data_IF_785823213627
#
_entry.id   IF_785823213627
#
_cell.length_a   1.000
_cell.length_b   1.000
_cell.length_c   1.000
_cell.angle_alpha   90.00
_cell.angle_beta   90.00
_cell.angle_gamma   90.00
#
_symmetry.space_group_name_H-M   'P 1'
#
loop_
_entity.id
_entity.type
_entity.pdbx_description
1 polymer ?
#
# COMPACT_ATOMS: atom_id res chain seq x y z
N UNK A 1 36.02 -4.10 -7.63
CA UNK A 1 35.28 -4.00 -6.68
C UNK A 1 35.24 -2.83 -5.77
N UNK A 2 36.34 -1.96 -5.67
CA UNK A 2 36.99 -0.37 -5.27
C UNK A 2 36.05 0.71 -5.97
N UNK A 3 36.78 0.80 -7.93
CA UNK A 3 36.26 1.59 -8.51
C UNK A 3 34.95 1.87 -8.43
N UNK A 4 33.74 1.00 -8.08
CA UNK A 4 32.63 1.44 -8.12
C UNK A 4 31.88 2.72 -6.87
N UNK A 5 32.74 2.30 -5.64
CA UNK A 5 32.30 3.19 -4.39
C UNK A 5 32.79 4.38 -4.44
N UNK A 6 34.07 4.64 -5.16
CA UNK A 6 34.84 6.05 -5.07
C UNK A 6 34.12 6.86 -6.11
N UNK A 7 33.61 6.04 -7.38
CA UNK A 7 33.06 6.80 -8.36
C UNK A 7 31.48 6.85 -7.80
N UNK A 8 31.10 6.59 -7.13
CA UNK A 8 29.75 6.86 -6.06
C UNK A 8 29.74 7.79 -5.02
N UNK A 9 30.83 7.98 -4.77
CA UNK A 9 31.02 9.26 -3.83
C UNK A 9 31.13 10.44 -4.01
N UNK A 10 32.06 10.39 -5.28
CA UNK A 10 31.88 12.05 -6.24
C UNK A 10 30.43 12.16 -6.59
N UNK A 11 29.56 11.21 -6.86
CA UNK A 11 28.37 11.85 -7.98
C UNK A 11 27.55 12.38 -7.29
N UNK A 12 27.10 12.60 -5.78
CA UNK A 12 26.27 13.21 -4.78
C UNK A 12 26.91 14.81 -4.80
N UNK A 13 28.20 15.07 -4.75
CA UNK A 13 28.46 16.38 -4.66
C UNK A 13 28.34 16.67 -6.04
N UNK A 14 28.22 16.46 -7.27
CA UNK A 14 28.66 16.55 -8.66
C UNK A 14 26.78 16.87 -8.83
N UNK A 15 25.77 16.05 -8.17
CA UNK A 15 24.65 15.84 -8.34
C UNK A 15 23.95 17.78 -7.46
N UNK A 16 24.36 17.70 -6.52
CA UNK A 16 23.91 19.23 -5.55
C UNK A 16 24.99 20.17 -6.36
N UNK A 17 25.37 20.29 -6.65
CA UNK A 17 26.11 21.15 -7.41
C UNK A 17 25.73 21.56 -8.75
N UNK A 18 25.57 20.49 -9.72
CA UNK A 18 24.69 20.70 -10.86
C UNK A 18 23.32 20.58 -10.30
N UNK A 19 22.42 20.59 -9.77
CA UNK A 19 21.25 21.28 -9.05
C UNK A 19 21.27 22.66 -9.06
N UNK A 20 22.29 23.23 -7.97
CA UNK A 20 22.45 24.43 -7.56
C UNK A 20 22.57 25.07 -8.79
N UNK A 21 23.32 24.80 -9.76
CA UNK A 21 23.88 25.77 -10.81
C UNK A 21 22.56 25.73 -11.95
N UNK A 22 21.30 25.25 -11.90
CA UNK A 22 20.69 24.98 -12.47
C UNK A 22 19.44 26.04 -12.25
N UNK A 23 19.27 25.65 -10.66
CA UNK A 23 18.17 26.99 -10.03
C UNK A 23 18.59 28.06 -10.06
N UNK A 24 20.06 28.09 -9.98
CA UNK A 24 20.63 29.79 -10.41
C UNK A 24 20.05 30.28 -11.07
N UNK A 25 20.69 29.63 -12.28
CA UNK A 25 19.88 30.14 -13.76
C UNK A 25 18.56 30.28 -13.62
N UNK A 26 17.37 29.50 -13.37
CA UNK A 26 16.12 29.52 -13.72
C UNK A 26 15.90 30.80 -12.72
N UNK A 27 16.52 31.11 -11.55
CA UNK A 27 15.99 32.31 -10.50
C UNK A 27 16.70 33.44 -11.78
N UNK A 28 17.45 33.51 -11.97
CA UNK A 28 18.30 34.16 -13.30
C UNK A 28 17.07 35.26 -14.49
N UNK A 29 16.38 33.89 -14.74
CA UNK A 29 15.28 34.01 -15.81
C UNK A 29 13.95 34.80 -15.74
N UNK A 30 13.95 34.71 -14.14
CA UNK A 30 12.45 35.00 -14.05
C UNK A 30 12.18 36.80 -13.68
N UNK A 31 10.82 36.89 -14.67
CA UNK A 31 10.61 38.24 -14.60
C UNK A 31 10.46 39.15 -13.13
N UNK A 32 11.24 40.16 -12.69
CA UNK A 32 11.13 40.62 -11.33
C UNK A 32 12.12 40.87 -10.59
N UNK A 33 13.00 40.26 -11.07
CA UNK A 33 15.10 39.88 -10.15
C UNK A 33 15.55 41.37 -10.35
N UNK A 34 14.94 42.63 -10.30
CA UNK A 34 15.86 43.91 -9.97
C UNK A 34 16.28 43.96 -8.88
N UNK A 35 17.23 42.84 -8.17
CA UNK A 35 18.00 43.34 -7.53
C UNK A 35 19.06 42.08 -7.23
N UNK A 36 20.03 41.13 -7.77
CA UNK A 36 20.86 40.28 -7.44
C UNK A 36 22.16 41.10 -7.59
N UNK A 37 22.44 41.38 -6.18
CA UNK A 37 24.07 41.81 -6.54
C UNK A 37 25.02 40.86 -7.02
N UNK A 38 26.44 41.23 -7.65
CA UNK A 38 27.18 39.89 -8.11
C UNK A 38 27.75 39.44 -6.99
N UNK A 39 27.35 38.07 -7.29
CA UNK A 39 28.40 36.59 -6.55
C UNK A 39 28.81 35.57 -7.21
N UNK A 40 27.93 35.17 -7.92
CA UNK A 40 28.56 34.02 -9.38
C UNK A 40 28.19 34.48 -10.89
N UNK A 41 29.01 33.99 -11.66
CA UNK A 41 28.97 34.60 -12.77
C UNK A 41 27.89 33.46 -13.40
N UNK A 42 27.13 34.06 -14.05
CA UNK A 42 25.72 32.77 -15.22
C UNK A 42 26.82 32.38 -16.07
N UNK A 43 26.97 31.00 -15.62
CA UNK A 43 27.30 29.89 -16.68
C UNK A 43 26.75 30.38 -18.12
N UNK A 44 27.60 30.40 -19.29
CA UNK A 44 26.92 30.93 -20.36
C UNK A 44 25.55 30.06 -21.23
N UNK A 45 24.95 30.06 -22.05
CA UNK A 45 23.82 29.11 -22.16
C UNK A 45 24.37 27.95 -22.75
N UNK A 46 25.01 27.90 -23.30
CA UNK A 46 25.71 26.53 -23.96
C UNK A 46 26.40 25.96 -23.16
N UNK A 47 26.89 26.51 -21.54
CA UNK A 47 27.29 25.43 -20.47
C UNK A 47 26.36 24.97 -19.86
N UNK A 48 25.31 26.18 -19.58
CA UNK A 48 23.85 25.43 -19.01
C UNK A 48 23.75 23.87 -19.72
N UNK A 49 23.05 24.28 -21.35
CA UNK A 49 22.83 22.98 -21.73
C UNK A 49 23.14 21.64 -21.46
N UNK A 50 24.79 22.07 -21.39
CA UNK A 50 25.80 20.81 -21.16
C UNK A 50 25.68 20.33 -19.73
N UNK A 51 25.21 20.88 -18.92
CA UNK A 51 24.74 20.82 -17.14
C UNK A 51 23.70 20.06 -16.94
N UNK A 52 22.67 20.19 -18.24
CA UNK A 52 21.77 19.63 -17.92
C UNK A 52 21.77 17.98 -18.42
N UNK A 53 22.13 17.87 -19.94
CA UNK A 53 23.11 17.07 -20.76
C UNK A 53 23.43 15.86 -19.75
N UNK A 54 24.53 16.53 -19.20
CA UNK A 54 25.62 15.90 -18.38
C UNK A 54 24.77 14.77 -17.06
N UNK A 55 24.09 15.68 -16.51
CA UNK A 55 23.42 15.38 -15.33
C UNK A 55 22.06 14.12 -15.40
N UNK A 56 21.59 14.53 -17.16
CA UNK A 56 20.65 13.61 -17.70
C UNK A 56 21.01 12.45 -18.08
N UNK A 57 22.22 12.46 -18.09
CA UNK A 57 23.28 10.88 -18.73
C UNK A 57 23.66 10.33 -17.28
N UNK A 58 24.22 10.54 -16.18
CA UNK A 58 24.30 10.43 -15.07
C UNK A 58 23.28 9.55 -14.48
N UNK A 59 22.18 10.41 -14.58
CA UNK A 59 20.79 10.00 -13.57
C UNK A 59 19.82 8.65 -14.80
N UNK A 60 20.63 8.82 -15.88
CA UNK A 60 19.91 7.67 -16.62
C UNK A 60 21.15 6.40 -16.55
N UNK A 61 22.56 6.86 -16.25
CA UNK A 61 23.35 5.25 -16.54
C UNK A 61 23.71 4.97 -14.52
N UNK A 62 23.14 5.96 -14.00
CA UNK A 62 23.13 5.29 -12.73
C UNK A 62 22.09 5.83 -11.50
N UNK A 63 20.78 5.47 -11.63
CA UNK A 63 19.62 5.93 -11.26
C UNK A 63 19.98 6.01 -9.55
N UNK A 64 20.34 4.92 -9.36
CA UNK A 64 20.37 4.89 -8.02
C UNK A 64 21.45 6.13 -7.18
N UNK A 65 21.98 6.94 -8.02
CA UNK A 65 23.12 7.85 -7.23
C UNK A 65 21.81 8.92 -6.73
N UNK A 66 20.66 8.88 -7.56
CA UNK A 66 19.57 9.79 -7.48
C UNK A 66 19.30 9.42 -5.87
N UNK A 67 19.24 8.52 -5.28
CA UNK A 67 18.53 7.90 -4.27
C UNK A 67 19.25 8.46 -2.42
N UNK A 68 20.59 8.62 -2.97
CA UNK A 68 21.38 9.25 -2.11
C UNK A 68 21.17 11.17 -2.07
N UNK A 69 20.78 11.36 -2.80
CA UNK A 69 20.19 12.77 -2.99
C UNK A 69 18.64 13.42 -2.28
N UNK A 70 17.80 12.13 -2.54
CA UNK A 70 16.65 11.85 -2.11
C UNK A 70 16.33 13.02 -0.93
N UNK A 71 16.70 12.61 0.10
CA UNK A 71 16.35 12.99 1.83
C UNK A 71 17.35 15.19 1.48
N UNK A 72 18.11 14.70 1.29
CA UNK A 72 18.55 16.29 1.20
C UNK A 72 17.75 17.27 0.15
N UNK A 73 16.86 16.94 -0.88
CA UNK A 73 16.20 17.53 -1.92
C UNK A 73 14.62 17.56 -0.70
N UNK A 74 14.59 16.48 0.29
CA UNK A 74 13.17 16.44 1.21
C UNK A 74 13.55 17.63 2.64
N UNK A 75 14.46 17.71 2.95
CA UNK A 75 15.11 17.92 4.13
C UNK A 75 15.56 19.86 4.44
N UNK A 76 15.95 20.03 2.78
CA UNK A 76 16.67 21.31 2.64
C UNK A 76 15.81 22.47 1.78
N UNK A 77 15.41 22.98 2.74
CA UNK A 77 14.68 24.47 2.46
C UNK A 77 14.63 25.32 0.79
N UNK A 78 15.95 25.35 0.65
CA UNK A 78 16.58 25.91 -0.49
C UNK A 78 16.46 24.45 -2.09
N UNK A 79 16.18 23.25 -1.51
CA UNK A 79 15.62 22.56 -2.80
C UNK A 79 13.95 22.63 -2.50
N UNK A 80 13.19 22.93 -1.63
CA UNK A 80 11.77 22.99 -1.87
C UNK A 80 11.40 24.18 -2.32
N UNK A 81 10.27 24.13 -2.68
CA UNK A 81 9.20 25.41 -3.57
C UNK A 81 8.54 25.01 -4.47
N UNK A 82 7.56 25.68 -5.23
CA UNK A 82 7.00 25.51 -5.84
C UNK A 82 7.96 25.59 -7.57
N UNK A 83 8.83 26.55 -7.35
CA UNK A 83 9.88 26.82 -8.41
C UNK A 83 10.96 25.80 -8.42
N UNK A 84 10.86 25.03 -7.78
CA UNK A 84 11.99 24.07 -7.85
C UNK A 84 11.26 22.35 -8.60
N UNK A 85 10.11 22.32 -8.05
CA UNK A 85 8.95 21.13 -8.65
C UNK A 85 9.44 21.19 -10.10
N UNK A 86 9.48 21.73 -11.26
CA UNK A 86 9.79 20.99 -12.26
C UNK A 86 11.03 20.66 -12.55
N UNK A 87 12.36 21.15 -12.21
CA UNK A 87 13.21 20.48 -12.25
C UNK A 87 13.69 19.10 -11.17
N UNK A 88 13.21 19.27 -10.36
CA UNK A 88 13.09 17.93 -9.51
C UNK A 88 12.12 16.78 -10.29
N UNK A 89 11.02 17.25 -10.49
CA UNK A 89 10.33 16.48 -11.28
C UNK A 89 11.11 15.56 -12.56
N UNK A 90 11.83 16.75 -13.28
CA UNK A 90 12.60 15.82 -14.37
C UNK A 90 13.35 14.94 -13.88
N UNK A 91 14.59 15.88 -13.23
CA UNK A 91 15.20 14.51 -12.57
C UNK A 91 14.96 13.04 -12.58
N UNK A 92 13.74 13.01 -11.26
CA UNK A 92 13.28 11.92 -11.33
C UNK A 92 13.18 11.48 -12.88
N UNK A 93 12.29 11.97 -14.02
CA UNK A 93 11.96 11.59 -14.99
C UNK A 93 13.22 11.23 -15.77
N UNK A 94 14.78 11.68 -15.57
CA UNK A 94 15.83 11.28 -16.42
C UNK A 94 16.31 9.55 -15.39
N UNK A 95 16.04 9.43 -14.16
CA UNK A 95 16.09 8.29 -13.50
C UNK A 95 15.54 7.48 -13.64
N UNK A 96 14.05 7.41 -13.99
CA UNK A 96 12.81 6.43 -14.33
C UNK A 96 13.11 5.74 -15.55
N UNK A 97 14.23 6.15 -16.64
CA UNK A 97 14.03 6.19 -17.85
C UNK A 97 15.01 5.03 -17.75
N UNK A 98 15.90 5.11 -16.97
CA UNK A 98 17.27 3.75 -16.26
C UNK A 98 16.86 2.85 -15.48
N UNK A 99 15.72 3.14 -14.64
CA UNK A 99 15.02 2.47 -14.06
C UNK A 99 13.87 2.85 -13.25
N UNK A 100 12.88 2.17 -13.52
CA UNK A 100 11.14 2.68 -13.02
C UNK A 100 11.33 2.03 -12.15
N UNK A 101 11.99 1.50 -10.94
CA UNK A 101 11.77 1.27 -9.37
C UNK A 101 12.23 2.53 -8.88
N UNK A 102 13.50 3.25 -9.39
CA UNK A 102 14.13 4.15 -8.83
C UNK A 102 13.40 5.19 -8.89
N UNK A 103 12.55 5.73 -10.15
CA UNK A 103 12.22 6.64 -10.64
C UNK A 103 10.46 6.74 -9.73
N UNK A 104 9.58 5.40 -9.86
CA UNK A 104 8.72 5.65 -8.82
C UNK A 104 9.04 5.53 -6.89
N UNK A 105 9.79 5.11 -6.66
CA UNK A 105 10.63 5.60 -5.16
C UNK A 105 10.99 6.71 -5.13
N UNK A 106 11.56 7.54 -6.05
CA UNK A 106 10.86 9.00 -6.05
C UNK A 106 10.42 9.94 -5.39
N UNK A 107 9.34 9.46 -6.80
CA UNK A 107 8.55 10.29 -7.23
C UNK A 107 7.56 9.60 -5.46
N UNK A 108 7.28 8.62 -5.17
CA UNK A 108 6.59 8.85 -3.90
C UNK A 108 6.95 9.38 -2.46
N UNK A 109 8.16 9.26 -2.54
CA UNK A 109 8.67 9.91 -1.31
C UNK A 109 9.07 11.48 -1.17
N UNK A 110 9.76 11.97 -2.99
CA UNK A 110 9.51 14.00 -2.67
C UNK A 110 8.88 14.16 -3.14
N UNK A 111 7.73 13.55 -4.33
CA UNK A 111 7.13 14.37 -4.69
C UNK A 111 5.34 14.30 -4.32
N UNK A 112 4.93 13.21 -4.25
CA UNK A 112 3.68 12.51 -3.94
C UNK A 112 3.18 13.70 -2.52
N UNK A 113 4.07 13.76 -1.49
CA UNK A 113 3.72 14.11 -0.78
C UNK A 113 2.95 15.79 -0.57
N UNK A 114 3.80 16.12 -1.71
CA UNK A 114 3.98 17.81 -2.38
C UNK A 114 2.42 17.94 -2.58
N UNK A 115 1.19 17.20 -2.96
CA UNK A 115 0.28 16.85 -3.57
C UNK A 115 -0.96 17.27 -1.95
N UNK A 116 -0.48 16.69 -0.77
CA UNK A 116 -1.21 16.68 0.12
C UNK A 116 -0.89 17.89 0.84
N UNK A 117 0.06 19.04 0.24
CA UNK A 117 0.46 19.51 1.36
C UNK A 117 -0.07 21.08 1.50
N UNK A 118 -0.63 21.90 2.24
CA UNK A 118 -1.46 23.10 1.98
C UNK A 118 -0.83 24.01 0.91
N UNK A 119 0.10 23.93 0.55
CA UNK A 119 0.86 25.03 -0.73
C UNK A 119 0.47 24.27 -2.02
N UNK A 120 -0.11 22.96 -1.89
CA UNK A 120 -0.25 22.40 -3.45
C UNK A 120 -1.03 23.50 -4.29
N UNK A 121 -0.63 23.43 -5.29
CA UNK A 121 -1.80 24.33 -6.76
C UNK A 121 -1.84 22.94 -7.98
N UNK A 122 -2.67 23.52 -8.85
CA UNK A 122 -2.83 22.44 -9.78
C UNK A 122 -2.03 22.53 -10.62
N UNK A 123 -0.90 23.30 -10.95
CA UNK A 123 0.35 23.19 -11.61
C UNK A 123 1.20 21.78 -10.88
N UNK A 124 1.10 22.16 -9.42
CA UNK A 124 2.39 21.19 -9.01
C UNK A 124 1.59 19.63 -9.50
N UNK A 125 -0.08 19.51 -8.98
CA UNK A 125 -0.46 18.46 -8.98
C UNK A 125 -0.37 17.94 -10.35
N UNK A 126 -0.49 18.76 -11.57
CA UNK A 126 -0.16 18.28 -13.06
C UNK A 126 1.04 17.83 -12.99
N UNK A 127 2.38 18.20 -12.73
CA UNK A 127 3.80 17.81 -12.94
C UNK A 127 3.31 16.74 -12.30
N UNK A 128 3.28 16.16 -11.00
CA UNK A 128 3.67 15.22 -10.24
C UNK A 128 2.58 13.97 -10.82
N UNK A 129 1.69 14.02 -11.31
CA UNK A 129 0.96 13.04 -12.17
C UNK A 129 1.35 12.44 -13.41
N UNK A 130 1.62 13.99 -14.52
CA UNK A 130 2.29 13.78 -15.65
C UNK A 130 3.78 12.43 -15.03
N UNK A 131 4.19 12.71 -14.35
CA UNK A 131 5.72 11.92 -14.00
C UNK A 131 4.80 10.42 -13.69
N UNK A 132 4.38 10.02 -13.39
CA UNK A 132 4.09 9.00 -12.36
C UNK A 132 3.02 8.03 -13.80
N UNK A 133 1.94 8.85 -14.18
CA UNK A 133 1.48 8.78 -15.31
C UNK A 133 2.86 8.13 -16.73
N UNK A 134 3.61 9.02 -16.95
CA UNK A 134 4.74 8.48 -17.56
C UNK A 134 5.37 6.86 -17.40
N UNK A 135 5.88 6.90 -15.59
CA UNK A 135 6.55 6.11 -15.52
C UNK A 135 5.45 4.60 -15.45
N UNK A 136 4.38 4.39 -15.98
CA UNK A 136 3.32 3.29 -15.74
C UNK A 136 3.45 3.31 -17.34
N UNK A 137 3.17 4.31 -17.95
CA UNK A 137 2.68 3.96 -19.65
C UNK A 137 3.88 2.89 -20.11
N UNK A 138 4.86 3.04 -19.21
CA UNK A 138 5.98 1.95 -20.01
C UNK A 138 5.35 0.57 -20.08
N UNK A 139 6.09 -0.18 -21.63
CA UNK A 139 5.60 -1.48 -21.66
C UNK A 139 5.89 -2.25 -20.63
N UNK A 140 5.62 -3.28 -19.76
CA UNK A 140 5.90 -4.18 -18.70
C UNK A 140 5.84 -3.30 -17.39
N UNK A 141 5.91 -2.01 -17.61
CA UNK A 141 6.11 -0.97 -16.04
C UNK A 141 5.28 -2.02 -15.04
N UNK A 142 4.20 -2.37 -15.08
CA UNK A 142 3.66 -3.09 -14.04
C UNK A 142 4.17 -4.28 -13.53
N UNK A 143 4.53 -5.30 -14.51
CA UNK A 143 5.25 -6.30 -13.92
C UNK A 143 6.83 -5.71 -13.11
N UNK A 144 7.29 -5.20 -13.93
CA UNK A 144 8.88 -4.35 -13.31
C UNK A 144 8.51 -4.12 -12.11
N UNK A 145 7.50 -2.89 -11.78
CA UNK A 145 7.09 -2.05 -10.15
C UNK A 145 6.44 -3.03 -9.35
N UNK A 146 5.65 -3.97 -9.56
CA UNK A 146 5.46 -5.29 -9.15
C UNK A 146 6.05 -6.33 -8.41
N UNK A 147 7.52 -6.82 -9.34
CA UNK A 147 8.25 -7.55 -8.82
C UNK A 147 9.80 -6.47 -8.18
N UNK A 148 9.79 -5.57 -8.15
CA UNK A 148 10.66 -4.74 -8.03
C UNK A 148 10.04 -4.16 -6.74
N UNK A 149 8.89 -4.32 -5.64
CA UNK A 149 8.27 -3.65 -4.92
C UNK A 149 9.10 -3.24 -3.82
N UNK A 150 10.38 -3.82 -3.75
CA UNK A 150 11.15 -3.92 -2.58
C UNK A 150 12.49 -3.49 -3.11
N UNK A 151 13.55 -2.10 -2.72
CA UNK A 151 14.09 -2.28 -3.28
C UNK A 151 15.27 -1.99 -2.07
N UNK A 152 16.65 -2.70 -2.06
CA UNK A 152 17.46 -2.54 -0.94
C UNK A 152 16.84 -2.35 0.24
N UNK A 153 15.94 -3.11 0.87
CA UNK A 153 15.37 -3.09 2.38
C UNK A 153 14.00 -2.16 2.13
N UNK A 154 13.96 -1.04 1.24
CA UNK A 154 13.43 -0.34 1.03
C UNK A 154 11.97 -0.18 -0.12
N UNK A 155 10.99 -0.06 0.28
CA UNK A 155 8.98 -0.16 -0.38
C UNK A 155 9.56 1.25 -1.52
N UNK A 156 9.02 0.66 -3.02
CA UNK A 156 8.36 2.01 -3.71
C UNK A 156 7.86 2.46 -3.59
N UNK A 157 6.22 2.07 -2.47
CA UNK A 157 5.12 2.83 -2.34
C UNK A 157 5.52 2.71 -0.88
N UNK A 158 5.60 3.18 0.48
CA UNK A 158 5.90 3.14 1.83
C UNK A 158 4.15 3.12 2.14
N UNK A 159 3.53 2.21 3.41
CA UNK A 159 2.75 2.59 3.88
C UNK A 159 1.99 4.54 4.07
N UNK A 160 2.67 5.58 4.41
CA UNK A 160 2.34 6.85 4.11
C UNK A 160 2.00 7.15 2.75
N UNK A 161 2.75 6.75 1.99
CA UNK A 161 2.49 7.32 0.52
C UNK A 161 1.26 6.68 0.06
N UNK A 162 1.15 4.93 0.26
CA UNK A 162 -0.23 4.52 0.23
C UNK A 162 -1.78 5.35 0.84
N UNK A 163 -1.32 5.78 1.99
CA UNK A 163 -2.42 6.50 2.72
C UNK A 163 -2.32 7.79 1.88
N UNK A 164 -1.34 8.54 1.52
CA UNK A 164 -1.62 9.75 0.35
C UNK A 164 -2.39 9.59 -0.44
N UNK A 165 -2.29 8.56 -1.15
CA UNK A 165 -2.68 7.74 -2.33
C UNK A 165 -4.02 7.67 -2.69
N UNK A 166 -4.63 6.73 -1.19
CA UNK A 166 -6.03 6.53 -0.92
C UNK A 166 -6.81 7.86 -0.99
N UNK A 167 -6.43 8.43 -0.43
CA UNK A 167 -6.72 10.32 0.43
C UNK A 167 -7.34 10.60 -0.93
N UNK A 168 -6.22 11.05 -1.81
CA UNK A 168 -6.41 11.53 -2.60
C UNK A 168 -6.98 11.23 -4.21
N UNK A 169 -7.21 10.01 -4.12
CA UNK A 169 -8.08 9.18 -5.32
C UNK A 169 -9.39 9.22 -4.59
N UNK A 170 -9.34 9.04 -3.48
CA UNK A 170 -11.06 9.12 -2.66
C UNK A 170 -11.33 9.70 -1.60
N UNK A 171 -11.91 11.13 -2.29
CA UNK A 171 -11.95 12.53 -1.82
C UNK A 171 -13.50 12.58 -1.73
N UNK A 172 -13.85 13.49 -0.84
CA UNK A 172 -15.54 13.84 -0.45
C UNK A 172 -15.81 14.34 -1.48
N UNK A 173 -16.84 14.06 -1.93
CA UNK A 173 -17.87 14.67 -3.35
C UNK A 173 -17.49 15.92 -4.03
N UNK A 174 -17.34 16.66 -2.90
CA UNK A 174 -17.14 18.05 -2.89
C UNK A 174 -16.30 18.71 -3.43
N UNK A 175 -14.73 17.64 -2.68
CA UNK A 175 -13.43 18.37 -2.72
C UNK A 175 -12.57 17.58 -4.53
N UNK A 176 -13.90 17.02 -5.19
CA UNK A 176 -13.30 16.12 -6.55
C UNK A 176 -12.84 17.58 -7.12
N UNK A 177 -11.56 17.17 -8.12
CA UNK A 177 -10.98 18.23 -9.05
C UNK A 177 -10.62 17.14 -10.45
N UNK A 178 -10.14 18.07 -11.12
CA UNK A 178 -9.65 16.77 -12.76
C UNK A 178 -8.58 15.99 -12.36
N UNK A 179 -8.05 16.69 -11.23
CA UNK A 179 -6.96 15.69 -10.91
C UNK A 179 -7.15 14.29 -10.14
N UNK A 180 -8.43 14.12 -9.56
CA UNK A 180 -8.79 12.90 -8.80
C UNK A 180 -8.80 11.82 -9.72
N UNK A 181 -9.48 12.16 -11.28
CA UNK A 181 -9.75 11.04 -12.27
C UNK A 181 -8.32 10.18 -12.79
N UNK A 182 -7.03 11.43 -12.71
CA UNK A 182 -6.20 10.70 -13.15
C UNK A 182 -5.39 9.88 -11.87
N UNK A 183 -5.85 10.24 -10.30
CA UNK A 183 -5.06 9.73 -9.15
C UNK A 183 -6.21 8.02 -9.44
N UNK A 184 -7.47 7.95 -9.54
CA UNK A 184 -8.10 7.14 -9.81
C UNK A 184 -7.59 6.06 -11.16
N UNK A 185 -6.95 6.61 -12.16
CA UNK A 185 -6.57 5.69 -13.34
C UNK A 185 -5.38 4.86 -12.66
N UNK A 186 -4.26 6.09 -11.84
CA UNK A 186 -3.13 5.36 -11.32
C UNK A 186 -2.80 4.42 -10.49
N UNK A 187 -3.91 4.72 -9.52
CA UNK A 187 -4.12 4.15 -8.48
C UNK A 187 -4.46 2.21 -8.29
N UNK A 188 -4.73 1.83 -9.23
CA UNK A 188 -4.99 0.33 -8.87
C UNK A 188 -3.30 0.08 -9.38
N UNK A 189 -2.25 0.47 -10.46
CA UNK A 189 -1.25 0.06 -9.97
C UNK A 189 -0.53 0.10 -9.18
N UNK A 190 -0.73 1.32 -8.39
CA UNK A 190 0.20 1.91 -7.52
C UNK A 190 -0.33 1.21 -6.16
N UNK A 191 -1.27 0.99 -6.02
CA UNK A 191 -1.70 -0.05 -4.56
C UNK A 191 -1.01 -1.32 -4.59
N UNK A 192 -0.77 -1.69 -6.06
CA UNK A 192 -0.87 -3.33 -6.32
C UNK A 192 1.09 -3.12 -6.10
N UNK A 193 1.78 -2.10 -6.09
CA UNK A 193 3.17 -2.43 -5.87
C UNK A 193 3.22 -2.19 -4.63
N UNK A 194 2.45 -0.91 -3.96
CA UNK A 194 2.19 -1.16 -1.97
C UNK A 194 2.12 -2.22 -1.72
N UNK A 195 1.23 -3.17 -1.87
CA UNK A 195 0.86 -4.36 -1.24
C UNK A 195 1.97 -5.71 -1.55
N UNK A 196 2.56 -5.20 -2.46
CA UNK A 196 3.57 -6.47 -3.10
C UNK A 196 4.91 -6.86 -2.31
N UNK A 197 4.49 -7.79 -1.93
CA UNK A 197 6.42 -8.28 -1.00
C UNK A 197 6.14 -9.94 -0.80
N UNK A 198 6.99 -10.13 -0.47
CA UNK A 198 7.06 -11.62 0.14
C UNK A 198 6.22 -11.54 1.80
N UNK A 199 4.80 -12.53 1.37
CA UNK A 199 4.27 -12.68 2.33
C UNK A 199 4.91 -13.83 3.78
N UNK A 200 4.15 -13.29 4.81
CA UNK A 200 4.55 -13.79 6.25
C UNK A 200 6.15 -13.39 6.70
N UNK A 201 6.97 -12.40 5.27
CA UNK A 201 8.43 -12.20 6.33
C UNK A 201 8.07 -10.59 7.48
N UNK A 202 9.03 -10.88 8.51
CA UNK A 202 8.54 -9.64 9.24
C UNK A 202 8.81 -8.11 9.00
N UNK A 203 9.31 -8.04 7.37
CA UNK A 203 8.98 -6.60 6.89
C UNK A 203 7.87 -6.11 6.30
N UNK A 204 7.05 -7.77 6.14
CA UNK A 204 5.73 -7.52 5.18
C UNK A 204 4.84 -7.38 6.36
N UNK A 205 4.86 -8.23 7.86
CA UNK A 205 4.44 -8.02 8.82
C UNK A 205 4.16 -6.63 9.75
N UNK A 206 5.45 -6.09 9.36
CA UNK A 206 5.09 -4.32 10.41
C UNK A 206 4.61 -3.46 9.31
N UNK A 207 4.82 -3.67 8.21
CA UNK A 207 4.10 -3.02 6.87
C UNK A 207 2.74 -3.14 7.16
N UNK A 208 2.20 -4.28 6.88
CA UNK A 208 0.47 -4.81 7.13
C UNK A 208 -0.39 -4.06 8.73
N UNK A 209 0.69 -4.33 9.86
CA UNK A 209 0.53 -2.88 11.07
C UNK A 209 0.23 -1.81 10.66
N UNK A 210 1.16 -0.91 10.19
CA UNK A 210 0.94 0.06 9.66
C UNK A 210 -0.11 0.26 8.62
N UNK A 211 -0.05 -0.12 7.84
CA UNK A 211 -0.95 -0.01 6.99
C UNK A 211 -2.54 -0.42 7.45
N UNK A 212 -2.64 -1.26 8.69
CA UNK A 212 -4.21 -1.24 9.11
C UNK A 212 -4.31 0.05 10.11
N UNK A 213 -3.61 0.68 10.16
CA UNK A 213 -4.02 1.60 11.45
C UNK A 213 -4.87 2.76 10.60
N UNK A 214 -3.83 3.44 9.19
CA UNK A 214 -4.63 4.43 8.64
C UNK A 214 -6.04 3.57 7.62
N UNK A 215 -5.87 2.40 7.07
CA UNK A 215 -6.89 2.02 6.64
C UNK A 215 -8.15 1.73 7.26
N UNK A 216 -7.72 1.26 8.56
CA UNK A 216 -9.04 1.18 9.29
C UNK A 216 -9.70 2.26 9.49
N UNK A 217 -9.23 3.20 10.31
CA UNK A 217 -9.47 4.99 10.60
C UNK A 217 -10.41 5.44 9.54
N UNK A 218 -9.78 5.10 8.14
CA UNK A 218 -10.64 5.38 6.80
C UNK A 218 -11.74 4.78 6.07
N UNK A 219 -11.72 3.95 6.50
CA UNK A 219 -12.70 3.04 6.40
C UNK A 219 -14.16 3.23 7.23
N UNK A 220 -13.94 3.73 8.62
CA UNK A 220 -14.96 4.50 9.76
C UNK A 220 -15.24 6.01 8.75
N UNK A 221 -14.90 6.40 7.95
CA UNK A 221 -15.43 7.49 7.70
C UNK A 221 -16.28 7.60 6.37
N UNK A 222 -17.16 8.59 6.38
CA UNK A 222 -18.28 9.00 5.72
C UNK A 222 -18.43 9.04 4.26
N UNK A 223 -17.32 8.99 3.38
CA UNK A 223 -17.07 9.03 1.99
C UNK A 223 -17.26 7.35 1.98
N UNK A 224 -18.06 6.59 0.85
CA UNK A 224 -18.47 5.74 0.37
C UNK A 224 -17.57 4.62 0.10
N UNK A 225 -16.98 5.83 -1.25
CA UNK A 225 -15.78 4.73 -2.15
C UNK A 225 -14.41 5.03 -1.55
N UNK A 226 -14.14 5.68 -0.51
CA UNK A 226 -12.75 5.91 0.36
C UNK A 226 -13.09 4.27 1.51
N UNK A 227 -14.32 4.67 2.16
CA UNK A 227 -14.57 3.72 3.41
C UNK A 227 -14.62 1.87 2.75
N UNK A 228 -15.12 2.14 1.47
CA UNK A 228 -15.18 0.77 0.94
C UNK A 228 -13.46 0.36 0.64
N UNK A 229 -12.87 1.10 0.13
CA UNK A 229 -11.42 0.94 -0.57
C UNK A 229 -10.59 0.71 0.47
N UNK A 230 -10.84 1.65 1.69
CA UNK A 230 -9.76 1.30 2.92
C UNK A 230 -10.57 0.21 3.63
N UNK A 231 -11.25 -0.41 3.87
CA UNK A 231 -11.89 -1.84 4.03
C UNK A 231 -11.46 -3.22 3.32
N UNK A 232 -11.28 -2.74 2.46
CA UNK A 232 -10.43 -3.83 1.56
C UNK A 232 -8.80 -4.31 1.75
N UNK A 233 -8.36 -2.52 1.50
CA UNK A 233 -6.85 -2.70 2.72
C UNK A 233 -6.71 -2.98 4.06
N UNK A 234 -7.68 -3.13 4.95
CA UNK A 234 -8.07 -3.71 6.21
C UNK A 234 -8.04 -5.24 6.19
N UNK A 235 -8.47 -5.46 5.36
CA UNK A 235 -9.33 -7.01 4.84
C UNK A 235 -7.27 -7.67 4.16
N UNK A 236 -6.91 -7.13 3.59
CA UNK A 236 -5.56 -7.42 2.77
C UNK A 236 -4.46 -7.55 4.44
N UNK A 237 -4.45 -6.72 5.14
CA UNK A 237 -3.59 -6.60 6.58
C UNK A 237 -3.72 -7.73 7.34
N UNK A 238 -5.06 -8.18 7.20
CA UNK A 238 -5.18 -9.60 8.42
C UNK A 238 -5.07 -10.72 7.58
N UNK A 239 -5.26 -10.52 5.91
CA UNK A 239 -4.29 -11.85 5.38
C UNK A 239 -2.53 -11.98 5.35
N UNK A 240 -1.96 -10.99 6.06
CA UNK A 240 -0.70 -10.78 5.70
C UNK A 240 -0.27 -11.21 7.71
N UNK A 241 -0.80 -10.70 8.21
CA UNK A 241 -0.25 -11.08 9.69
C UNK A 241 -1.65 -11.25 10.89
N UNK A 242 -1.06 -12.09 11.66
CA UNK A 242 -2.32 -12.06 12.86
C UNK A 242 -2.46 -11.03 13.98
N UNK A 243 -1.16 -10.51 13.70
CA UNK A 243 -1.08 -9.53 14.90
C UNK A 243 -2.33 -7.99 14.49
N UNK A 244 -2.86 -8.16 13.34
CA UNK A 244 -3.94 -7.21 12.92
C UNK A 244 -4.83 -7.37 13.57
N UNK A 245 -4.88 -8.79 13.59
CA UNK A 245 -6.89 -8.56 15.00
C UNK A 245 -6.24 -8.49 16.06
N UNK A 246 -5.41 -8.54 16.43
CA UNK A 246 -5.15 -8.11 18.15
C UNK A 246 -5.11 -6.23 18.09
N UNK A 247 -4.51 -5.64 16.87
CA UNK A 247 -4.84 -4.61 16.64
C UNK A 247 -6.46 -4.00 16.50
N UNK A 248 -6.84 -4.66 15.55
CA UNK A 248 -8.13 -4.74 15.62
C UNK A 248 -9.38 -4.54 17.07
N UNK A 249 -8.78 -6.03 17.77
CA UNK A 249 -9.69 -6.18 19.19
C UNK A 249 -9.27 -4.68 20.02
N UNK A 250 -8.71 -4.50 19.73
CA UNK A 250 -7.85 -2.88 21.38
C UNK A 250 -8.78 -1.90 20.69
N UNK A 251 -9.02 -1.77 19.15
CA UNK A 251 -9.59 -0.41 18.96
C UNK A 251 -11.05 -0.52 18.39
N UNK A 252 -11.47 -1.45 18.76
CA UNK A 252 -13.14 -1.91 17.72
C UNK A 252 -13.94 -1.33 18.30
N UNK A 253 -14.19 -1.02 19.99
CA UNK A 253 -15.20 -0.21 20.40
C UNK A 253 -15.23 0.94 20.34
N UNK A 254 -14.08 1.68 20.11
CA UNK A 254 -13.97 2.93 19.28
C UNK A 254 -14.57 3.53 18.23
N UNK A 255 -13.98 2.05 17.25
CA UNK A 255 -13.80 2.40 16.07
C UNK A 255 -15.58 1.64 15.23
N UNK A 256 -16.66 1.11 15.69
CA UNK A 256 -17.72 0.32 15.23
C UNK A 256 -17.88 0.52 14.33
N UNK A 257 -17.90 1.56 13.34
CA UNK A 257 -18.63 1.96 12.10
C UNK A 257 -17.36 1.45 10.77
N UNK A 258 -15.97 1.45 11.05
CA UNK A 258 -14.89 0.63 10.51
C UNK A 258 -15.18 -0.53 10.85
N UNK A 259 -15.74 -1.04 11.94
CA UNK A 259 -15.67 -2.31 12.21
C UNK A 259 -16.79 -3.03 11.54
N UNK A 260 -17.62 -2.22 11.41
CA UNK A 260 -19.22 -2.83 10.91
C UNK A 260 -18.60 -2.72 8.84
N UNK A 261 -18.04 -1.88 8.59
CA UNK A 261 -18.09 -1.92 7.49
C UNK A 261 -17.43 -2.99 6.56
N UNK A 262 -16.14 -3.04 7.56
CA UNK A 262 -14.82 -4.37 7.34
C UNK A 262 -15.58 -5.65 7.50
N UNK A 263 -16.54 -5.95 8.82
CA UNK A 263 -17.25 -7.11 9.05
C UNK A 263 -18.46 -7.31 7.77
N UNK A 264 -19.28 -6.32 7.30
CA UNK A 264 -19.86 -6.46 6.16
C UNK A 264 -19.11 -7.09 4.97
N UNK A 265 -17.82 -6.18 4.78
CA UNK A 265 -17.76 -6.66 3.14
C UNK A 265 -17.03 -8.19 3.40
N UNK A 266 -16.53 -8.60 4.49
CA UNK A 266 -15.33 -9.97 4.97
C UNK A 266 -17.12 -10.59 4.71
N UNK A 267 -18.10 -10.13 5.23
CA UNK A 267 -19.50 -11.36 5.01
C UNK A 267 -19.74 -11.82 3.50
N UNK A 268 -19.61 -10.62 3.34
CA UNK A 268 -19.99 -10.19 1.48
C UNK A 268 -19.49 -10.95 0.22
N UNK A 269 -17.95 -11.06 0.89
CA UNK A 269 -16.91 -11.32 0.54
C UNK A 269 -16.45 -12.77 0.20
N UNK A 270 -16.85 -13.11 1.36
CA UNK A 270 -16.15 -14.37 2.30
C UNK A 270 -15.91 -16.10 1.21
N UNK A 271 -16.46 -15.97 0.40
CA UNK A 271 -16.19 -17.45 -0.60
C UNK A 271 -14.46 -17.17 -1.22
N UNK A 272 -14.13 -15.79 -1.78
CA UNK A 272 -13.12 -15.29 -2.18
C UNK A 272 -11.86 -14.94 -1.34
N UNK A 273 -12.32 -14.47 -0.11
CA UNK A 273 -11.60 -14.28 1.32
C UNK A 273 -11.09 -15.03 2.12
N UNK A 274 -11.81 -15.94 2.69
CA UNK A 274 -11.36 -17.31 3.14
C UNK A 274 -10.39 -17.97 2.85
N UNK A 275 -10.25 -18.50 1.78
CA UNK A 275 -9.16 -19.24 1.40
C UNK A 275 -7.80 -17.97 1.71
N UNK A 276 -8.18 -16.77 1.48
CA UNK A 276 -6.19 -15.78 1.39
C UNK A 276 -6.49 -15.50 2.89
N UNK A 277 -7.24 -15.82 3.86
CA UNK A 277 -7.48 -15.71 5.26
C UNK A 277 -6.77 -16.86 6.17
N UNK A 278 -6.80 -17.99 5.59
CA UNK A 278 -6.59 -19.15 5.87
C UNK A 278 -5.18 -19.15 6.69
N UNK A 279 -4.57 -19.58 8.05
CA UNK A 279 -5.41 -20.03 8.70
C UNK A 279 -6.77 -19.24 9.73
N UNK A 280 -8.00 -19.58 9.37
CA UNK A 280 -9.24 -18.82 9.79
C UNK A 280 -9.31 -18.58 11.49
N UNK A 281 -8.84 -19.57 12.53
CA UNK A 281 -8.86 -19.51 13.34
C UNK A 281 -8.96 -17.92 14.10
N UNK A 282 -7.82 -17.46 14.08
CA UNK A 282 -7.55 -16.31 14.51
C UNK A 282 -8.82 -14.98 14.27
N UNK A 283 -9.46 -15.51 13.22
CA UNK A 283 -10.43 -14.61 13.09
C UNK A 283 -12.04 -14.98 13.30
N UNK A 284 -11.92 -16.75 13.59
CA UNK A 284 -13.23 -17.13 14.55
C UNK A 284 -12.92 -16.67 16.35
N UNK A 285 -11.84 -16.77 16.40
CA UNK A 285 -11.57 -15.93 17.76
C UNK A 285 -11.71 -14.73 18.03
N UNK A 286 -11.27 -13.65 17.27
CA UNK A 286 -11.96 -12.21 17.22
C UNK A 286 -13.12 -12.07 16.71
N UNK A 287 -13.92 -12.68 16.16
CA UNK A 287 -15.19 -13.03 15.95
C UNK A 287 -16.02 -12.98 17.20
N UNK A 288 -15.81 -13.94 18.58
CA UNK A 288 -16.21 -14.42 19.60
C UNK A 288 -16.24 -13.29 20.30
N UNK A 289 -15.17 -12.66 20.49
CA UNK A 289 -14.64 -11.65 21.39
C UNK A 289 -15.35 -10.60 21.31
N UNK A 290 -15.65 -10.15 19.85
CA UNK A 290 -16.58 -8.73 19.18
C UNK A 290 -18.00 -9.23 19.79
N UNK A 291 -18.65 -10.63 19.87
CA UNK A 291 -19.96 -10.72 20.39
C UNK A 291 -20.04 -10.46 22.08
N UNK A 292 -19.07 -11.12 22.48
CA UNK A 292 -19.46 -10.82 23.78
C UNK A 292 -19.39 -9.53 24.09
N UNK A 293 -18.64 -8.33 23.51
CA UNK A 293 -18.03 -6.91 23.46
C UNK A 293 -19.58 -6.22 23.36
N UNK A 294 -19.94 -6.69 21.84
CA UNK A 294 -21.30 -6.54 21.87
C UNK A 294 -22.34 -6.25 22.81
N UNK A 295 -22.86 -7.97 23.31
CA UNK A 295 -23.51 -8.35 24.13
C UNK A 295 -23.28 -7.43 25.48
N UNK A 296 -22.04 -7.07 25.67
CA UNK A 296 -22.56 -6.03 27.10
C UNK A 296 -22.66 -4.56 26.79
N UNK A 297 -22.28 -4.32 25.93
CA UNK A 297 -22.41 -2.88 25.42
C UNK A 297 -23.90 -2.97 25.08
N UNK A 298 -24.75 -3.56 24.77
CA UNK A 298 -26.45 -3.64 24.56
C UNK A 298 -27.36 -3.88 26.11
N UNK A 299 -26.32 -4.60 27.02
CA UNK A 299 -27.52 -4.98 27.81
C UNK A 299 -26.76 -3.66 28.58
N UNK A 300 -25.51 -2.51 28.77
CA UNK A 300 -25.65 -1.40 29.76
C UNK A 300 -26.00 -0.17 28.64
N UNK A 301 -26.89 0.19 28.34
CA UNK A 301 -27.89 0.90 27.81
C UNK A 301 -27.21 2.20 26.95
N UNK A 302 -26.02 1.67 26.16
CA UNK A 302 -25.46 2.67 24.89
C UNK A 302 -26.39 3.27 24.61
N UNK A 303 -26.25 4.72 24.12
CA UNK A 303 -27.08 5.60 23.46
C UNK A 303 -27.30 5.53 21.85
N UNK A 304 -28.80 5.48 20.96
CA UNK A 304 -29.29 4.89 19.71
C UNK A 304 -28.27 4.55 18.43
N UNK A 305 -27.35 5.85 18.70
CA UNK A 305 -26.57 5.35 17.43
C UNK A 305 -25.63 4.52 17.71
N UNK A 306 -24.98 4.63 18.68
CA UNK A 306 -23.76 3.39 19.15
C UNK A 306 -24.83 2.04 19.19
N UNK A 307 -25.70 2.16 19.57
CA UNK A 307 -26.65 0.67 19.62
C UNK A 307 -26.89 0.16 18.39
N UNK A 308 -27.71 0.67 17.41
CA UNK A 308 -27.37 0.20 16.31
C UNK A 308 -25.93 -0.14 15.16
N UNK A 309 -24.95 0.47 15.87
CA UNK A 309 -23.54 -0.22 15.19
C UNK A 309 -23.22 -1.08 15.83
N UNK A 310 -23.63 -1.33 17.32
CA UNK A 310 -23.48 -2.85 17.92
C UNK A 310 -24.09 -3.92 17.55
N UNK A 311 -25.67 -3.39 17.12
CA UNK A 311 -26.54 -4.73 16.62
C UNK A 311 -25.96 -5.32 15.01
N UNK A 312 -25.47 -4.21 14.04
CA UNK A 312 -25.12 -4.55 13.12
C UNK A 312 -23.69 -5.28 13.13
N UNK A 313 -22.73 -4.59 14.06
CA UNK A 313 -21.64 -5.80 14.45
C UNK A 313 -21.86 -7.15 15.11
N UNK A 314 -22.57 -7.29 15.46
CA UNK A 314 -23.12 -8.41 15.99
C UNK A 314 -23.48 -9.48 14.84
N UNK A 315 -24.40 -9.11 14.33
CA UNK A 315 -25.21 -9.54 13.37
C UNK A 315 -24.16 -9.85 11.66
N UNK A 316 -23.54 -9.11 11.79
CA UNK A 316 -22.12 -9.59 10.82
C UNK A 316 -21.27 -10.47 11.58
N UNK A 317 -21.02 -10.51 12.79
CA UNK A 317 -20.10 -11.53 13.16
C UNK A 317 -20.62 -12.74 13.49
N UNK A 318 -22.21 -13.11 13.85
CA UNK A 318 -23.15 -14.04 13.69
C UNK A 318 -22.92 -15.24 12.16
N UNK A 319 -22.92 -14.14 11.34
CA UNK A 319 -23.20 -14.58 9.85
C UNK A 319 -21.81 -15.02 9.52
N UNK A 320 -20.79 -14.54 10.28
CA UNK A 320 -19.16 -15.21 9.97
C UNK A 320 -18.87 -16.19 10.37
N UNK A 321 -19.44 -16.29 11.87
CA UNK A 321 -19.10 -17.33 12.88
C UNK A 321 -19.73 -18.78 12.05
N UNK A 322 -21.07 -18.30 11.38
CA UNK A 322 -21.69 -19.76 11.26
C UNK A 322 -21.23 -19.88 9.79
N UNK A 323 -20.42 -19.06 8.79
CA UNK A 323 -19.51 -19.58 7.56
C UNK A 323 -18.36 -20.45 8.14
N UNK A 324 -18.24 -20.05 9.32
CA UNK A 324 -16.65 -20.71 9.75
C UNK A 324 -16.64 -22.08 10.17
N UNK A 325 -17.88 -22.36 11.09
CA UNK A 325 -18.41 -23.79 11.35
C UNK A 325 -19.12 -24.43 10.43
N UNK A 326 -19.51 -24.29 8.91
CA UNK A 326 -20.01 -25.10 7.94
C UNK A 326 -18.54 -25.90 6.99
N UNK A 327 -17.14 -25.06 7.24
CA UNK A 327 -16.05 -25.89 6.17
C UNK A 327 -15.43 -26.84 7.38
N UNK A 328 -15.48 -27.16 8.58
CA UNK A 328 -15.78 -28.01 9.23
C UNK A 328 -17.06 -29.32 9.48
N UNK A 329 -17.64 -28.74 8.78
CA UNK A 329 -18.67 -29.64 8.54
C UNK A 329 -18.78 -31.30 7.91
N UNK A 330 -17.94 -31.26 6.82
CA UNK A 330 -17.99 -32.31 5.93
C UNK A 330 -17.28 -33.44 6.49
N UNK A 331 -15.64 -32.64 6.88
CA UNK A 331 -14.70 -34.08 7.76
C UNK A 331 -15.35 -34.68 8.77
N UNK A 332 -16.34 -33.90 9.81
CA UNK A 332 -16.70 -34.69 10.78
C UNK A 332 -17.78 -35.90 10.28
N UNK A 333 -19.03 -35.06 9.10
CA UNK A 333 -19.67 -36.15 8.66
C UNK A 333 -18.79 -37.58 8.32
N UNK A 334 -18.19 -37.35 7.49
CA UNK A 334 -17.46 -38.51 6.63
C UNK A 334 -16.70 -39.23 7.96
N UNK A 335 -16.13 -38.76 8.66
CA UNK A 335 -15.69 -39.63 9.50
C UNK A 335 -16.43 -40.61 10.48
N UNK A 336 -17.70 -39.79 10.74
CA UNK A 336 -18.50 -40.76 11.22
C UNK A 336 -18.97 -41.91 10.16
N UNK A 337 -19.38 -41.40 9.07
CA UNK A 337 -19.94 -42.33 7.90
C UNK A 337 -18.86 -43.64 8.01
N UNK A 338 -17.92 -43.27 7.85
CA UNK A 338 -16.35 -44.18 7.77
C UNK A 338 -16.48 -45.35 9.33
N UNK A 339 -16.97 -44.90 10.35
CA UNK A 339 -16.93 -45.66 11.66
C UNK A 339 -18.32 -46.01 11.82
N UNK A 340 -19.21 -45.70 10.89
CA UNK A 340 -20.62 -46.23 11.07
C UNK A 340 -20.56 -47.46 10.54
N UNK A 341 -20.51 -47.71 8.77
CA UNK A 341 -19.77 -48.58 8.30
C UNK A 341 -18.63 -49.86 8.60
N UNK A 342 -17.70 -49.14 9.29
CA UNK A 342 -16.56 -49.58 9.89
C UNK A 342 -17.43 -50.86 10.82
N UNK A 343 -18.25 -50.38 11.78
CA UNK A 343 -19.02 -51.40 12.74
C UNK A 343 -20.13 -52.11 11.79
N UNK A 344 -21.01 -51.59 11.09
CA UNK A 344 -21.52 -52.23 10.04
C UNK A 344 -21.35 -53.35 9.38
N UNK A 345 -20.30 -53.23 8.93
CA UNK A 345 -19.38 -54.70 8.30
C UNK A 345 -18.75 -55.33 9.94
N UNK A 346 -18.02 -55.43 10.68
CA UNK A 346 -17.80 -56.28 11.34
C UNK A 346 -19.26 -56.66 12.56
N UNK A 347 -20.22 -56.02 11.98
CA UNK A 347 -21.27 -56.87 12.43
C UNK A 347 -22.30 -57.82 11.77
N UNK A 348 -21.80 -57.37 10.55
CA UNK A 348 -22.35 -58.42 9.26
C UNK A 348 -21.47 -59.60 8.98
N UNK A 349 -20.26 -59.34 9.07
CA UNK A 349 -19.60 -60.42 9.12
C UNK A 349 -18.47 -60.76 9.79
N UNK A 350 -18.76 -61.87 10.92
CA UNK A 350 -17.74 -62.15 11.80
C UNK A 350 -16.67 -62.87 11.05
N UNK A 351 -16.62 -63.49 10.23
CA UNK A 351 -15.40 -64.05 9.70
C UNK A 351 -14.91 -63.29 8.01
N UNK A 352 -13.62 -62.10 8.18
CA UNK A 352 -13.05 -61.97 6.90
C UNK A 352 -11.88 -62.23 6.85
N UNK A 353 -10.88 -63.19 6.46
CA UNK A 353 -9.76 -63.60 5.84
C UNK A 353 -9.57 -63.46 5.00
N UNK A 354 -9.59 -62.70 3.92
CA UNK A 354 -9.01 -62.15 2.62
C UNK A 354 -9.73 -60.84 2.60
N UNK A 355 -9.04 -59.76 3.01
CA UNK A 355 -8.90 -58.30 2.35
C UNK A 355 -7.48 -57.98 2.04
N UNK A 356 -7.53 -57.96 0.70
CA UNK A 356 -6.56 -58.05 -0.10
C UNK A 356 -6.00 -56.46 0.25
N UNK A 357 -4.82 -56.01 0.59
CA UNK A 357 -5.01 -54.28 0.81
C UNK A 357 -4.16 -54.03 -0.28
N UNK A 358 -3.28 -54.23 -1.00
CA UNK A 358 -3.06 -53.61 -2.21
C UNK A 358 -3.97 -52.93 -2.55
N UNK A 359 -5.25 -53.22 -2.78
CA UNK A 359 -5.96 -51.76 -3.55
C UNK A 359 -6.32 -50.98 -2.95
N UNK A 360 -6.09 -50.25 -1.89
CA UNK A 360 -7.26 -49.21 -0.87
C UNK A 360 -5.41 -48.18 -1.13
N UNK A 361 -4.33 -48.21 -2.02
CA UNK A 361 -3.18 -47.63 -1.85
C UNK A 361 -3.27 -46.63 -3.25
N UNK A 362 -4.95 -46.17 -3.66
CA UNK A 362 -4.81 -45.51 -5.18
C UNK A 362 -5.32 -44.67 -4.39
N UNK A 363 -5.89 -44.01 -4.01
CA UNK A 363 -7.22 -42.94 -3.32
C UNK A 363 -6.24 -42.78 -2.25
N UNK A 364 -4.86 -42.64 -1.95
CA UNK A 364 -4.66 -41.18 -1.02
C UNK A 364 -3.63 -39.99 -1.52
#
# INVERSE_FOLDING_TARGET
IGLTKDLFLHLVPLFLWSLDAILADLASQQPGSKGAKKGTQPASSKSQLAIFVALAMVLRRKPDALVSVLPTLRETSKYQGQDKLPVIAWMIAQASQGDLAVGLYAWSQNLLPVVSAKSSNPQSRDIILQLVEKILSGPKARTILVNGAVRKGERLIPPPALEILLRVTFPASSARVKATERFEAVYPTLKEVALAGATGSKAMNQVAQQMLTFAFKAAGEKTAELSKEAAGISIWCFTQNAECYKQWDKVYEDNLEASVVVLKRLSEEWKELSVKLAPVDPLRETLKKFRQKNEKALESGVDGARQSLFKDADKYCKILLGKLSRGHGCLKGMAFAVVALAVGAVVMSPNMESLDWDKLSVFV
#
